data_IF_243188045992
#
_entry.id   IF_243188045992
#
_cell.length_a   1.000
_cell.length_b   1.000
_cell.length_c   1.000
_cell.angle_alpha   90.00
_cell.angle_beta   90.00
_cell.angle_gamma   90.00
#
_symmetry.space_group_name_H-M   'P 1'
#
loop_
_entity.id
_entity.type
_entity.pdbx_description
1 polymer ?
#
# COMPACT_ATOMS: atom_id res chain seq x y z
N UNK A 1 -32.64 17.50 33.25
CA UNK A 1 -31.26 18.38 33.46
C UNK A 1 -30.42 17.34 33.31
N UNK A 2 -29.80 17.34 32.25
CA UNK A 2 -28.86 16.66 31.23
C UNK A 2 -27.92 18.10 30.63
N UNK A 3 -26.88 18.49 31.15
CA UNK A 3 -26.26 19.32 30.61
C UNK A 3 -24.59 18.96 29.55
N UNK A 4 -24.89 18.36 28.18
CA UNK A 4 -23.97 18.17 27.57
C UNK A 4 -23.03 19.38 26.96
N UNK A 5 -21.50 19.45 28.23
CA UNK A 5 -20.96 20.04 27.78
C UNK A 5 -20.14 19.59 26.68
N UNK A 6 -19.53 20.23 25.76
CA UNK A 6 -19.12 19.88 24.22
C UNK A 6 -17.26 19.63 24.70
N UNK A 7 -16.86 18.56 24.76
CA UNK A 7 -15.63 17.84 25.43
C UNK A 7 -14.59 18.47 24.19
N UNK A 8 -14.30 20.25 24.38
CA UNK A 8 -12.85 20.59 23.54
C UNK A 8 -11.88 19.69 24.35
N UNK A 9 -11.97 18.45 23.56
CA UNK A 9 -10.49 17.32 23.82
C UNK A 9 -9.06 18.26 23.72
N UNK A 10 -8.65 18.36 25.16
CA UNK A 10 -7.26 18.82 25.15
C UNK A 10 -6.33 18.01 24.39
N UNK A 11 -4.64 18.17 23.96
CA UNK A 11 -4.29 16.68 22.96
C UNK A 11 -3.64 16.04 24.57
N UNK A 12 -4.09 14.89 24.49
CA UNK A 12 -3.49 14.25 26.02
C UNK A 12 -2.04 14.33 25.86
N UNK A 13 -1.48 15.36 26.50
CA UNK A 13 -0.08 14.96 26.75
C UNK A 13 0.47 14.46 27.93
N UNK A 14 0.57 13.03 27.07
CA UNK A 14 1.17 11.84 27.96
C UNK A 14 2.40 12.16 28.28
N UNK A 15 3.00 12.20 29.29
CA UNK A 15 3.98 12.65 30.28
C UNK A 15 4.78 11.53 30.52
N UNK A 16 5.84 11.14 29.40
CA UNK A 16 6.89 10.27 29.48
C UNK A 16 8.36 11.03 29.40
N UNK A 17 8.75 10.01 29.91
CA UNK A 17 10.32 10.68 30.17
C UNK A 17 11.05 10.86 28.51
N UNK A 18 11.48 11.70 28.21
CA UNK A 18 11.91 12.71 27.27
C UNK A 18 13.33 12.24 26.84
N UNK A 19 13.87 11.27 25.84
CA UNK A 19 15.20 11.29 25.69
C UNK A 19 16.41 12.41 24.43
N UNK A 20 17.33 11.94 25.05
CA UNK A 20 18.16 13.35 24.55
C UNK A 20 18.82 13.09 22.99
N UNK A 21 18.50 11.81 22.68
CA UNK A 21 18.67 11.11 21.53
C UNK A 21 17.13 11.37 20.29
N UNK A 22 16.50 11.59 20.61
CA UNK A 22 15.10 11.57 20.25
C UNK A 22 15.36 12.42 18.98
N UNK A 23 14.52 12.58 17.63
CA UNK A 23 14.64 13.76 16.98
C UNK A 23 16.13 13.94 16.03
N UNK A 24 17.44 13.52 16.69
CA UNK A 24 18.64 14.27 16.52
C UNK A 24 18.88 14.10 14.61
N UNK A 25 18.19 13.24 13.78
CA UNK A 25 18.16 12.94 12.37
C UNK A 25 17.02 14.12 11.64
N UNK A 26 16.21 14.11 12.38
CA UNK A 26 14.81 14.39 11.95
C UNK A 26 15.06 16.06 11.17
N UNK A 27 15.60 16.71 11.96
CA UNK A 27 15.82 18.46 11.59
C UNK A 27 17.03 17.96 10.37
N UNK A 28 17.60 17.20 10.03
CA UNK A 28 18.49 17.01 8.69
C UNK A 28 17.70 16.83 7.45
N UNK A 29 16.76 15.48 7.81
CA UNK A 29 15.82 15.28 7.01
C UNK A 29 15.00 16.35 6.46
N UNK A 30 14.47 16.93 7.27
CA UNK A 30 13.37 18.42 6.98
C UNK A 30 14.54 19.51 6.35
N UNK A 31 15.64 19.35 6.55
CA UNK A 31 16.65 20.51 5.91
C UNK A 31 16.97 19.59 4.23
N UNK A 32 17.03 18.86 4.48
CA UNK A 32 17.63 18.12 2.86
C UNK A 32 15.97 18.06 1.84
N UNK A 33 14.58 17.77 2.94
CA UNK A 33 13.54 17.79 1.80
C UNK A 33 13.52 19.32 1.35
N UNK A 34 13.84 20.49 1.93
CA UNK A 34 13.56 21.81 1.80
C UNK A 34 14.42 21.87 0.59
N UNK A 35 15.68 21.66 0.75
CA UNK A 35 16.76 22.11 0.00
C UNK A 35 16.53 21.63 -1.62
N UNK A 36 15.77 20.19 -1.47
CA UNK A 36 15.49 18.99 -2.58
C UNK A 36 14.22 20.63 -3.30
N UNK A 37 13.54 20.82 -2.89
CA UNK A 37 11.94 21.30 -2.71
C UNK A 37 12.35 22.86 -3.76
N UNK A 38 13.34 23.76 -2.75
CA UNK A 38 14.10 24.88 -3.49
C UNK A 38 14.76 24.40 -4.39
N UNK A 39 15.46 22.82 -5.02
CA UNK A 39 15.88 23.47 -6.50
C UNK A 39 15.13 22.68 -7.39
N UNK A 40 13.87 22.15 -6.81
CA UNK A 40 12.18 21.78 -7.45
C UNK A 40 12.19 22.98 -8.43
N UNK A 41 11.38 23.82 -7.45
CA UNK A 41 10.67 24.96 -7.76
C UNK A 41 11.64 26.35 -8.23
N UNK A 42 13.01 26.47 -7.88
CA UNK A 42 13.69 27.60 -8.49
C UNK A 42 14.34 26.96 -9.55
N UNK A 43 13.76 25.76 -10.39
CA UNK A 43 13.70 26.26 -12.27
C UNK A 43 13.43 27.14 -13.25
N UNK A 44 14.62 27.63 -14.05
CA UNK A 44 14.32 28.88 -14.85
C UNK A 44 12.75 29.12 -15.08
N UNK A 45 12.32 27.46 -15.19
CA UNK A 45 10.87 27.81 -16.36
C UNK A 45 9.62 27.84 -15.75
N UNK A 46 10.38 27.54 -14.16
CA UNK A 46 8.80 27.84 -13.54
C UNK A 46 8.91 29.09 -12.57
N UNK A 47 10.04 30.05 -12.72
CA UNK A 47 9.86 31.69 -12.36
C UNK A 47 9.60 32.10 -13.29
N UNK A 48 8.15 33.17 -12.92
CA UNK A 48 7.39 34.07 -13.32
C UNK A 48 8.56 35.29 -14.01
N UNK A 49 8.56 35.12 -15.51
CA UNK A 49 9.43 35.75 -16.46
C UNK A 49 8.68 37.65 -16.57
N UNK A 50 9.12 38.65 -16.60
CA UNK A 50 8.48 39.50 -16.41
C UNK A 50 8.17 40.29 -17.85
N UNK A 51 8.28 38.79 -19.25
CA UNK A 51 7.84 39.10 -20.13
C UNK A 51 7.21 38.00 -20.85
N UNK A 52 6.32 37.48 -19.52
CA UNK A 52 4.99 36.09 -19.75
C UNK A 52 4.10 35.96 -20.25
N UNK A 53 4.16 36.41 -22.23
CA UNK A 53 3.04 36.58 -22.34
C UNK A 53 1.79 35.59 -22.63
N UNK A 54 0.59 35.45 -23.03
CA UNK A 54 -0.27 34.84 -23.32
C UNK A 54 0.20 33.63 -24.34
N UNK A 55 0.19 32.43 -24.15
CA UNK A 55 0.48 31.59 -25.18
C UNK A 55 -0.27 31.61 -26.33
N UNK A 56 0.68 32.26 -27.40
CA UNK A 56 0.10 32.27 -28.86
C UNK A 56 0.25 30.72 -30.11
N UNK A 57 -1.14 30.33 -30.32
CA UNK A 57 -0.98 29.63 -31.22
C UNK A 57 -0.11 29.07 -32.58
N UNK A 58 1.30 28.84 -32.52
CA UNK A 58 1.88 29.21 -33.84
C UNK A 58 1.05 28.14 -35.42
N UNK A 59 0.82 28.76 -36.40
CA UNK A 59 0.23 27.82 -37.26
C UNK A 59 0.91 26.52 -37.64
N UNK A 60 0.04 25.18 -36.93
CA UNK A 60 0.82 23.78 -37.27
C UNK A 60 0.97 23.97 -38.33
N UNK A 61 2.52 23.43 -38.92
CA UNK A 61 2.34 22.99 -40.25
C UNK A 61 2.36 22.05 -40.41
N UNK A 62 1.01 21.18 -40.80
CA UNK A 62 0.65 19.92 -40.13
C UNK A 62 1.53 18.89 -40.94
N UNK A 63 1.28 17.78 -40.06
CA UNK A 63 2.51 16.35 -39.82
C UNK A 63 2.69 15.93 -41.38
N UNK A 64 4.15 16.13 -41.26
CA UNK A 64 5.30 15.67 -42.54
C UNK A 64 5.55 14.22 -42.30
N UNK A 65 4.68 13.16 -42.71
CA UNK A 65 5.10 11.59 -43.19
C UNK A 65 6.67 11.43 -43.79
N UNK A 66 7.55 11.01 -42.85
CA UNK A 66 8.83 10.25 -43.94
C UNK A 66 8.25 9.69 -44.49
N UNK A 67 8.91 9.26 -46.13
CA UNK A 67 9.15 8.46 -47.38
C UNK A 67 8.62 7.19 -46.70
N UNK A 68 9.33 6.40 -45.80
CA UNK A 68 9.41 5.41 -45.11
C UNK A 68 7.77 5.20 -44.33
N UNK A 69 7.11 5.87 -44.19
CA UNK A 69 5.85 5.52 -42.92
C UNK A 69 5.20 5.26 -43.65
N UNK A 70 4.90 4.40 -45.13
CA UNK A 70 3.90 3.61 -45.75
C UNK A 70 5.08 2.44 -46.06
N UNK A 71 6.18 2.57 -45.71
CA UNK A 71 6.54 0.98 -46.14
C UNK A 71 6.14 0.08 -45.42
N UNK A 72 6.18 -0.97 -46.11
CA UNK A 72 5.26 -2.38 -44.81
C UNK A 72 6.68 -2.56 -44.33
N UNK A 73 6.48 -2.23 -42.90
CA UNK A 73 7.49 -3.08 -42.01
C UNK A 73 7.77 -4.31 -42.73
N UNK A 74 8.85 -4.92 -42.83
CA UNK A 74 9.23 -6.30 -43.26
C UNK A 74 8.47 -7.44 -42.56
N UNK A 75 7.77 -8.21 -42.69
CA UNK A 75 7.16 -9.31 -42.69
C UNK A 75 8.14 -9.68 -41.46
N UNK A 76 8.31 -10.33 -40.50
CA UNK A 76 9.29 -10.77 -38.82
C UNK A 76 9.21 -12.04 -40.11
N UNK A 77 10.43 -12.30 -39.81
CA UNK A 77 11.23 -13.61 -40.73
C UNK A 77 10.73 -14.47 -39.48
N UNK A 78 9.76 -15.41 -40.05
CA UNK A 78 9.09 -16.18 -38.98
C UNK A 78 9.59 -17.70 -39.48
N UNK A 79 11.17 -17.35 -39.03
CA UNK A 79 12.26 -18.73 -39.03
C UNK A 79 12.63 -18.54 -37.86
N UNK A 80 12.06 -20.23 -37.10
CA UNK A 80 11.78 -20.29 -35.73
C UNK A 80 13.51 -20.38 -35.09
N UNK A 81 14.45 -20.93 -36.24
CA UNK A 81 15.54 -20.65 -35.43
C UNK A 81 16.28 -19.49 -35.06
N UNK A 82 15.90 -18.22 -35.73
CA UNK A 82 16.95 -16.91 -35.52
C UNK A 82 16.24 -16.65 -34.50
N UNK A 83 14.83 -16.64 -33.57
CA UNK A 83 13.76 -15.98 -33.00
C UNK A 83 14.30 -16.57 -31.56
N UNK A 84 15.07 -17.98 -31.26
CA UNK A 84 15.53 -18.66 -29.79
C UNK A 84 16.98 -17.63 -29.69
N UNK A 85 17.76 -17.37 -30.93
CA UNK A 85 19.28 -16.83 -30.84
C UNK A 85 19.16 -15.51 -29.90
N UNK A 86 17.94 -15.08 -30.71
CA UNK A 86 17.89 -13.26 -30.25
C UNK A 86 17.36 -13.26 -28.86
N UNK A 87 16.28 -14.26 -28.34
CA UNK A 87 15.34 -14.46 -27.14
C UNK A 87 16.47 -14.93 -25.79
N UNK A 88 17.77 -15.04 -25.77
CA UNK A 88 18.58 -14.80 -24.93
C UNK A 88 18.81 -14.04 -24.30
N UNK A 89 18.68 -13.84 -23.18
CA UNK A 89 18.42 -12.43 -21.78
C UNK A 89 19.92 -12.07 -22.02
N UNK A 90 20.57 -10.97 -23.16
CA UNK A 90 21.38 -10.31 -23.09
C UNK A 90 21.37 -9.47 -21.96
N UNK A 91 22.05 -9.61 -20.80
CA UNK A 91 22.10 -9.08 -19.32
C UNK A 91 22.91 -7.85 -19.30
N UNK A 92 22.74 -6.80 -20.25
CA UNK A 92 23.00 -5.36 -20.00
C UNK A 92 22.65 -5.10 -18.58
N UNK A 93 23.71 -5.25 -17.67
CA UNK A 93 23.70 -4.44 -16.64
C UNK A 93 23.87 -3.12 -16.29
N UNK A 94 23.38 -1.84 -16.42
CA UNK A 94 23.34 -0.65 -16.05
C UNK A 94 24.38 -0.63 -15.06
N UNK A 95 25.44 0.08 -15.87
CA UNK A 95 26.12 0.32 -14.76
C UNK A 95 26.53 1.76 -14.43
N UNK A 96 26.06 2.33 -13.54
CA UNK A 96 26.00 3.39 -12.97
C UNK A 96 27.70 4.14 -12.99
N UNK A 97 27.85 5.75 -13.14
CA UNK A 97 29.30 5.78 -12.93
C UNK A 97 29.18 6.39 -11.70
N UNK A 98 30.54 5.26 -11.16
CA UNK A 98 30.97 5.76 -9.61
C UNK A 98 30.29 4.75 -8.59
N UNK A 99 30.15 3.45 -9.31
CA UNK A 99 29.90 2.52 -8.31
C UNK A 99 31.34 1.11 -8.78
N UNK A 100 32.11 1.25 -8.00
CA UNK A 100 33.43 0.24 -8.03
C UNK A 100 32.75 -1.24 -7.68
N UNK A 101 32.14 -2.27 -8.45
CA UNK A 101 32.29 -3.53 -8.06
C UNK A 101 33.17 -4.24 -7.25
N UNK A 102 33.21 -4.20 -6.17
CA UNK A 102 34.29 -5.52 -5.72
C UNK A 102 34.29 -6.68 -5.47
N UNK A 103 34.98 -6.66 -5.88
CA UNK A 103 35.58 -8.23 -6.76
C UNK A 103 35.39 -9.58 -5.35
N UNK A 104 34.71 -10.50 -5.08
CA UNK A 104 34.72 -11.27 -4.28
C UNK A 104 35.22 -12.65 -4.76
N UNK A 105 36.47 -12.66 -4.79
CA UNK A 105 37.08 -14.37 -4.93
C UNK A 105 36.35 -15.24 -4.05
N UNK A 106 35.43 -16.01 -4.20
CA UNK A 106 35.36 -17.62 -3.13
C UNK A 106 35.61 -18.62 -3.92
N UNK A 107 36.67 -19.80 -3.89
CA UNK A 107 36.93 -20.84 -4.29
C UNK A 107 36.45 -22.20 -3.79
N UNK A 108 35.26 -22.62 -4.83
CA UNK A 108 34.51 -24.13 -3.79
C UNK A 108 34.99 -24.65 -2.61
N UNK A 109 34.01 -24.99 -2.17
CA UNK A 109 34.22 -26.61 -1.93
C UNK A 109 32.70 -27.29 -1.84
N UNK A 110 32.56 -27.75 -2.56
CA UNK A 110 31.09 -28.83 -2.36
C UNK A 110 31.65 -30.72 -2.27
N UNK A 111 31.08 -30.45 -1.09
CA UNK A 111 30.68 -32.32 -0.73
C UNK A 111 30.00 -32.97 -0.35
N UNK A 112 29.54 -33.40 -1.08
CA UNK A 112 28.70 -34.81 -1.21
C UNK A 112 29.19 -35.99 -1.02
N UNK A 113 28.34 -36.47 -0.20
CA UNK A 113 28.85 -38.07 0.51
C UNK A 113 28.12 -38.73 -0.54
N UNK A 114 28.95 -39.92 -1.21
CA UNK A 114 28.28 -40.88 -1.66
C UNK A 114 27.95 -42.30 -1.49
N UNK A 115 27.29 -42.90 -1.37
CA UNK A 115 27.01 -44.58 -0.67
C UNK A 115 27.95 -45.22 -1.48
N UNK A 116 28.56 -46.22 -0.57
CA UNK A 116 28.94 -47.54 -1.18
C UNK A 116 28.19 -48.75 -1.21
N UNK A 117 27.64 -49.55 -1.91
CA UNK A 117 27.07 -50.52 -2.04
C UNK A 117 28.02 -51.52 -1.52
N UNK A 118 27.62 -52.79 -0.57
CA UNK A 118 28.32 -53.86 0.05
C UNK A 118 27.32 -55.02 -0.31
N UNK A 119 27.20 -55.84 -0.82
CA UNK A 119 26.34 -57.44 -1.40
C UNK A 119 26.73 -58.20 0.01
N UNK A 120 25.19 -59.03 0.44
CA UNK A 120 25.27 -60.64 0.17
C UNK A 120 24.42 -60.78 1.10
N UNK A 121 23.51 -61.84 0.53
CA UNK A 121 23.08 -63.37 1.36
C UNK A 121 21.96 -63.05 2.43
N UNK A 122 20.36 -63.53 1.93
CA UNK A 122 20.14 -65.16 1.93
C UNK A 122 18.92 -64.43 3.28
N UNK A 123 17.55 -65.01 2.79
CA UNK A 123 16.69 -65.56 2.73
C UNK A 123 15.64 -65.20 3.96
N UNK A 124 14.41 -65.19 3.17
CA UNK A 124 13.22 -65.93 3.53
C UNK A 124 12.42 -65.07 4.28
N UNK A 125 10.79 -65.02 3.92
CA UNK A 125 9.66 -65.75 4.48
C UNK A 125 9.03 -64.09 5.70
N UNK A 126 7.64 -63.77 4.73
CA UNK A 126 6.52 -63.69 5.39
C UNK A 126 5.72 -62.11 5.97
N UNK A 127 5.15 -61.89 4.89
CA UNK A 127 4.00 -60.95 5.29
C UNK A 127 3.24 -61.25 6.63
N UNK A 128 2.34 -60.98 7.75
CA UNK A 128 1.58 -59.66 7.13
C UNK A 128 1.04 -58.52 8.66
N UNK A 129 0.64 -57.83 8.78
CA UNK A 129 0.25 -56.77 10.08
C UNK A 129 -0.76 -57.24 10.57
N UNK A 130 -1.23 -56.86 11.38
CA UNK A 130 -2.07 -55.70 11.70
C UNK A 130 -2.21 -54.91 12.79
N UNK A 131 -3.05 -53.97 12.51
CA UNK A 131 -3.68 -53.00 13.19
C UNK A 131 -3.85 -53.05 14.58
N UNK A 132 -4.07 -51.47 15.46
CA UNK A 132 -5.16 -51.81 16.84
C UNK A 132 -3.84 -51.27 17.55
N UNK A 133 -4.43 -50.58 19.03
CA UNK A 133 -4.42 -49.83 19.60
C UNK A 133 -4.21 -48.46 20.03
N UNK A 134 -5.38 -47.44 20.19
CA UNK A 134 -5.07 -46.08 20.53
C UNK A 134 -5.03 -46.44 22.00
N UNK A 135 -3.53 -45.63 23.08
CA UNK A 135 -3.76 -45.19 24.47
C UNK A 135 -3.32 -43.83 24.38
N UNK A 136 -3.80 -43.36 25.56
CA UNK A 136 -3.26 -41.83 25.92
C UNK A 136 -2.01 -40.99 26.30
N UNK A 137 -1.52 -39.78 26.08
CA UNK A 137 -0.37 -39.10 26.23
C UNK A 137 -0.85 -39.05 28.11
N UNK A 138 0.09 -39.79 29.24
CA UNK A 138 0.97 -39.39 30.56
C UNK A 138 1.81 -38.36 30.59
N UNK A 139 0.92 -37.13 30.37
CA UNK A 139 1.75 -35.85 30.48
C UNK A 139 1.39 -35.03 31.62
N UNK A 140 1.90 -35.92 32.88
CA UNK A 140 1.85 -35.10 34.27
C UNK A 140 2.32 -35.73 35.77
N UNK A 141 3.90 -36.27 34.72
CA UNK A 141 4.71 -36.82 35.70
C UNK A 141 5.60 -36.31 35.94
N UNK A 142 6.47 -35.23 35.05
CA UNK A 142 7.79 -35.01 35.08
C UNK A 142 8.05 -33.76 35.98
N UNK A 143 6.91 -33.05 36.62
CA UNK A 143 7.07 -31.87 36.52
C UNK A 143 7.85 -31.15 38.50
N UNK A 144 8.30 -32.30 38.68
CA UNK A 144 8.73 -31.79 40.07
C UNK A 144 10.13 -31.63 40.56
N UNK A 145 11.02 -32.58 39.67
CA UNK A 145 12.17 -32.05 40.28
C UNK A 145 13.22 -30.84 39.83
N UNK A 146 12.75 -29.95 39.27
CA UNK A 146 13.49 -28.60 38.84
C UNK A 146 13.11 -27.23 39.28
N UNK A 147 13.86 -26.72 39.56
CA UNK A 147 13.65 -25.37 40.33
C UNK A 147 12.88 -24.57 39.44
N UNK A 148 11.80 -23.75 40.42
CA UNK A 148 10.59 -23.09 39.66
C UNK A 148 11.71 -21.79 38.80
N UNK A 149 12.47 -21.14 39.16
CA UNK A 149 13.22 -20.34 38.45
C UNK A 149 13.79 -21.10 37.25
N UNK A 150 14.49 -22.20 36.91
CA UNK A 150 14.73 -22.54 35.48
C UNK A 150 13.73 -23.21 35.05
N UNK A 151 12.36 -23.39 35.45
CA UNK A 151 11.27 -23.92 34.79
C UNK A 151 10.60 -22.68 33.76
N UNK A 152 10.75 -21.25 34.75
CA UNK A 152 10.22 -20.13 34.03
C UNK A 152 11.52 -19.61 32.95
N UNK A 153 12.35 -19.79 33.25
CA UNK A 153 13.85 -19.64 31.78
C UNK A 153 13.57 -20.13 30.55
N UNK A 154 13.02 -21.26 30.55
CA UNK A 154 12.80 -22.15 29.67
C UNK A 154 11.65 -21.47 28.65
N UNK A 155 10.56 -21.56 29.10
CA UNK A 155 9.62 -21.28 28.74
C UNK A 155 9.30 -19.99 28.30
N UNK A 156 10.01 -19.02 28.59
CA UNK A 156 10.14 -17.75 28.45
C UNK A 156 11.22 -17.52 26.92
N UNK A 157 12.40 -18.62 27.11
CA UNK A 157 13.52 -18.82 25.95
C UNK A 157 12.37 -19.28 24.69
N UNK A 158 11.22 -20.27 25.20
CA UNK A 158 10.99 -20.94 23.86
C UNK A 158 9.82 -20.22 23.42
N UNK A 159 9.26 -19.37 24.17
CA UNK A 159 8.30 -18.23 23.72
C UNK A 159 9.18 -17.35 22.65
N UNK A 160 10.01 -17.20 23.13
CA UNK A 160 10.97 -16.22 22.18
C UNK A 160 11.56 -16.56 21.03
N UNK A 161 11.70 -17.68 20.66
CA UNK A 161 12.15 -18.39 19.87
C UNK A 161 11.22 -18.60 18.72
N UNK A 162 10.05 -18.55 19.58
CA UNK A 162 8.78 -18.80 18.59
C UNK A 162 8.19 -17.62 18.27
N UNK A 163 8.69 -16.86 19.31
CA UNK A 163 7.58 -15.00 18.52
C UNK A 163 8.73 -15.23 17.51
N UNK A 164 10.05 -14.79 17.57
CA UNK A 164 10.85 -15.13 16.27
C UNK A 164 10.66 -15.84 14.93
N UNK A 165 10.05 -16.68 15.22
CA UNK A 165 10.00 -17.69 14.05
C UNK A 165 8.59 -17.11 13.32
N UNK A 166 7.70 -16.89 14.07
CA UNK A 166 6.10 -16.01 14.11
C UNK A 166 6.37 -14.99 13.31
N UNK A 167 7.15 -13.74 13.68
CA UNK A 167 7.88 -12.70 12.80
C UNK A 167 8.52 -13.10 11.36
N UNK A 168 9.12 -13.48 11.35
CA UNK A 168 9.74 -14.65 10.22
C UNK A 168 9.02 -15.28 9.58
N UNK A 169 7.77 -15.88 9.82
CA UNK A 169 6.96 -16.39 8.88
C UNK A 169 5.77 -15.10 8.93
N UNK A 170 5.58 -13.99 9.23
CA UNK A 170 4.80 -13.02 9.30
C UNK A 170 5.30 -12.26 7.79
N UNK A 171 6.75 -11.89 7.88
CA UNK A 171 6.93 -11.22 7.17
C UNK A 171 6.83 -11.77 6.05
N UNK A 172 7.33 -12.99 5.69
CA UNK A 172 7.40 -14.11 4.56
C UNK A 172 5.73 -13.81 4.27
N UNK A 173 5.01 -14.08 4.51
CA UNK A 173 3.23 -14.27 4.58
C UNK A 173 3.13 -12.69 3.90
N UNK A 174 3.56 -11.85 4.17
CA UNK A 174 3.36 -10.51 3.96
C UNK A 174 4.09 -10.25 2.49
N UNK A 175 5.02 -10.71 1.95
CA UNK A 175 6.01 -10.95 0.97
C UNK A 175 5.14 -11.57 -0.09
N UNK A 176 4.82 -12.97 0.74
CA UNK A 176 3.85 -13.55 -0.39
C UNK A 176 2.88 -13.08 -0.85
N UNK A 177 2.00 -12.53 0.13
CA UNK A 177 0.42 -11.28 -0.30
C UNK A 177 0.79 -10.15 -1.56
N UNK A 178 2.32 -9.57 -0.97
CA UNK A 178 2.40 -8.75 -2.04
C UNK A 178 2.85 -8.97 -3.44
N UNK A 179 3.59 -10.50 -3.42
CA UNK A 179 4.08 -10.65 -4.71
C UNK A 179 2.53 -11.64 -5.22
N UNK A 180 1.99 -12.13 -5.10
CA UNK A 180 0.60 -12.50 -5.21
C UNK A 180 -0.24 -11.48 -5.72
N UNK A 181 -0.61 -10.34 -5.31
CA UNK A 181 -1.23 -9.10 -5.43
C UNK A 181 -0.30 -8.43 -6.69
N UNK A 182 0.62 -8.42 -6.79
CA UNK A 182 1.82 -7.83 -7.98
C UNK A 182 1.49 -8.61 -9.14
N UNK A 183 1.33 -10.04 -9.11
CA UNK A 183 1.30 -11.21 -9.86
C UNK A 183 -0.50 -10.80 -10.87
N UNK A 184 -1.15 -10.98 -10.05
CA UNK A 184 -2.49 -10.44 -10.17
C UNK A 184 -3.09 -9.08 -11.16
N UNK A 185 -2.06 -8.27 -10.41
CA UNK A 185 -1.56 -6.65 -11.32
C UNK A 185 -1.73 -6.81 -12.72
N UNK A 186 -0.43 -7.50 -12.56
CA UNK A 186 -0.03 -7.20 -13.66
C UNK A 186 -0.31 -8.55 -15.21
N UNK A 187 -1.51 -9.46 -14.52
CA UNK A 187 -2.06 -10.40 -15.52
C UNK A 187 -3.41 -10.31 -15.95
N UNK A 188 -3.54 -9.17 -14.73
CA UNK A 188 -5.45 -8.19 -15.00
C UNK A 188 -5.02 -7.00 -16.28
N UNK A 189 -3.84 -6.43 -15.78
CA UNK A 189 -3.65 -5.61 -17.06
C UNK A 189 -3.38 -5.98 -18.52
N UNK A 190 -2.44 -7.23 -18.30
CA UNK A 190 -1.98 -7.76 -19.72
C UNK A 190 -3.18 -8.52 -19.79
N UNK A 191 -4.24 -8.72 -19.61
CA UNK A 191 -5.86 -9.60 -19.90
C UNK A 191 -6.15 -8.70 -20.72
N UNK A 192 -6.18 -7.42 -19.77
CA UNK A 192 -7.21 -6.33 -20.21
C UNK A 192 -6.70 -5.96 -21.94
N UNK A 193 -5.33 -4.97 -21.74
CA UNK A 193 -4.70 -5.21 -22.94
C UNK A 193 -4.87 -5.68 -24.17
N UNK A 194 -5.06 -7.58 -23.83
CA UNK A 194 -5.61 -8.31 -25.22
C UNK A 194 -6.84 -8.18 -25.56
N UNK A 195 -7.84 -7.46 -24.68
CA UNK A 195 -9.38 -7.30 -24.80
C UNK A 195 -9.54 -5.93 -25.28
N UNK A 196 -8.47 -5.16 -24.86
CA UNK A 196 -8.87 -3.72 -26.23
C UNK A 196 -9.02 -3.85 -27.19
N UNK A 197 -8.20 -4.90 -27.99
CA UNK A 197 -8.23 -5.23 -29.20
C UNK A 197 -9.63 -5.63 -29.84
N UNK A 198 -10.73 -5.85 -29.19
CA UNK A 198 -11.85 -6.07 -29.75
C UNK A 198 -12.90 -5.40 -29.26
N UNK A 199 -12.69 -4.17 -29.39
CA UNK A 199 -13.74 -3.05 -29.17
C UNK A 199 -14.94 -3.23 -30.66
N UNK A 200 -15.96 -4.38 -30.05
CA UNK A 200 -17.58 -4.38 -30.82
C UNK A 200 -17.42 -3.13 -30.83
N UNK A 201 -17.61 -2.23 -31.95
CA UNK A 201 -18.42 -1.00 -32.03
C UNK A 201 -19.85 -1.23 -31.78
N UNK A 202 -20.08 -0.42 -30.33
CA UNK A 202 -21.05 -0.64 -29.64
C UNK A 202 -22.08 0.13 -30.97
N UNK A 203 -22.92 -0.38 -31.25
CA UNK A 203 -24.53 -0.20 -31.81
C UNK A 203 -24.91 1.14 -31.01
N UNK A 204 -25.34 2.17 -32.04
CA UNK A 204 -26.10 3.02 -31.42
C UNK A 204 -26.95 2.97 -30.09
N UNK A 205 -27.99 1.92 -30.36
CA UNK A 205 -28.33 1.48 -29.62
C UNK A 205 -28.01 0.49 -28.13
N UNK A 206 -27.35 0.09 -28.15
CA UNK A 206 -26.18 -0.30 -27.37
C UNK A 206 -26.17 0.70 -26.63
N UNK A 207 -25.30 2.13 -26.97
CA UNK A 207 -24.90 3.27 -26.27
C UNK A 207 -26.20 4.13 -25.85
N UNK A 208 -27.33 4.10 -26.34
CA UNK A 208 -28.06 4.57 -25.63
C UNK A 208 -29.27 3.75 -24.42
N UNK A 209 -28.98 2.41 -24.48
CA UNK A 209 -29.10 1.18 -22.97
C UNK A 209 -28.79 1.50 -22.39
N UNK A 210 -27.14 2.19 -22.28
CA UNK A 210 -25.83 2.58 -21.10
C UNK A 210 -26.16 3.74 -21.20
N UNK A 211 -26.71 4.52 -21.88
CA UNK A 211 -27.32 6.08 -21.13
C UNK A 211 -28.49 5.82 -20.45
N UNK A 212 -29.59 4.84 -20.26
CA UNK A 212 -30.39 4.72 -19.99
C UNK A 212 -29.80 4.43 -18.29
N UNK A 213 -28.99 3.01 -18.34
CA UNK A 213 -28.75 2.55 -17.28
C UNK A 213 -28.23 3.51 -15.99
N UNK A 214 -27.27 4.60 -17.10
CA UNK A 214 -26.46 5.29 -15.93
C UNK A 214 -27.70 6.47 -15.68
N UNK A 215 -28.00 6.69 -16.12
CA UNK A 215 -29.59 7.76 -15.98
C UNK A 215 -29.90 7.21 -14.17
N UNK A 216 -30.43 6.33 -14.77
CA UNK A 216 -31.00 5.50 -13.60
C UNK A 216 -30.31 5.34 -12.25
N UNK A 217 -28.78 5.16 -12.48
CA UNK A 217 -27.67 5.14 -11.43
C UNK A 217 -27.77 6.53 -10.88
N UNK A 218 -27.37 7.96 -11.86
CA UNK A 218 -27.08 9.38 -11.74
C UNK A 218 -28.76 9.40 -10.92
N UNK A 219 -30.00 9.56 -11.16
CA UNK A 219 -30.66 9.88 -10.77
C UNK A 219 -30.70 9.12 -9.01
N UNK A 220 -30.85 7.98 -8.82
CA UNK A 220 -30.54 7.23 -7.71
C UNK A 220 -29.15 7.89 -6.80
N UNK A 221 -28.24 8.31 -7.61
CA UNK A 221 -26.77 9.15 -6.70
C UNK A 221 -27.47 10.29 -6.28
N UNK A 222 -28.18 10.89 -7.03
CA UNK A 222 -28.74 12.74 -6.93
C UNK A 222 -29.91 12.06 -5.28
N UNK A 223 -30.67 11.35 -5.65
CA UNK A 223 -31.53 11.32 -4.54
C UNK A 223 -30.66 11.04 -3.11
N UNK A 224 -29.59 10.14 -3.07
CA UNK A 224 -29.18 9.94 -2.24
C UNK A 224 -28.47 11.45 -1.64
N UNK A 225 -27.81 12.39 -2.78
CA UNK A 225 -27.15 13.83 -1.90
C UNK A 225 -28.45 14.55 -1.22
N UNK A 226 -29.37 14.91 -1.94
CA UNK A 226 -30.50 15.67 -2.17
C UNK A 226 -31.08 15.29 -0.54
N UNK A 227 -31.44 14.00 0.11
CA UNK A 227 -31.61 13.49 0.88
C UNK A 227 -30.57 14.19 1.90
N UNK A 228 -29.17 13.75 1.76
CA UNK A 228 -28.01 14.23 2.54
C UNK A 228 -28.17 15.77 2.93
N UNK A 229 -28.56 16.58 1.90
CA UNK A 229 -28.64 18.31 1.56
C UNK A 229 -30.05 18.76 2.91
N UNK A 230 -30.97 17.83 2.68
CA UNK A 230 -32.09 17.83 3.40
C UNK A 230 -32.24 17.62 4.69
N UNK A 231 -31.54 16.59 5.08
CA UNK A 231 -30.33 16.69 6.47
C UNK A 231 -29.55 17.80 7.24
N UNK A 232 -29.11 17.89 6.50
CA UNK A 232 -27.60 18.73 6.87
C UNK A 232 -28.51 20.04 7.18
N UNK A 233 -29.57 20.66 6.08
CA UNK A 233 -30.04 21.66 6.53
C UNK A 233 -30.93 22.05 7.30
N UNK A 234 -32.04 20.42 7.82
CA UNK A 234 -33.00 20.44 8.74
C UNK A 234 -32.01 20.43 10.17
N UNK A 235 -30.61 20.22 10.11
CA UNK A 235 -29.74 20.10 11.62
C UNK A 235 -29.07 21.50 11.52
N UNK A 236 -28.94 22.47 10.21
CA UNK A 236 -28.11 23.66 9.95
C UNK A 236 -29.17 24.54 10.76
N UNK A 237 -30.74 24.40 10.56
CA UNK A 237 -31.37 25.46 11.05
C UNK A 237 -31.44 25.96 12.79
N UNK A 238 -30.31 26.49 13.12
CA UNK A 238 -30.70 27.04 14.53
C UNK A 238 -31.65 28.23 14.49
N UNK A 239 -32.79 27.89 15.50
CA UNK A 239 -33.54 27.87 15.76
C UNK A 239 -33.28 29.45 16.93
N UNK A 240 -32.83 30.37 16.91
CA UNK A 240 -32.44 30.99 18.10
C UNK A 240 -34.23 31.66 18.60
N UNK A 241 -33.78 31.22 19.82
CA UNK A 241 -35.29 31.63 20.73
C UNK A 241 -35.03 32.90 20.88
N UNK A 242 -36.29 33.70 20.00
CA UNK A 242 -36.30 35.30 20.79
C UNK A 242 -36.84 35.21 21.76
N UNK A 243 -35.64 35.58 23.52
CA UNK A 243 -36.11 36.24 24.78
C UNK A 243 -36.99 37.25 24.87
N UNK A 244 -38.48 36.63 24.94
CA UNK A 244 -39.43 37.53 25.42
C UNK A 244 -39.64 37.41 26.54
N UNK A 245 -38.75 37.48 27.60
CA UNK A 245 -39.02 37.28 28.83
C UNK A 245 -38.94 38.84 29.65
N UNK A 246 -39.63 39.68 30.47
CA UNK A 246 -39.45 41.60 30.93
C UNK A 246 -38.12 41.40 31.17
N UNK A 247 -37.29 42.80 31.14
CA UNK A 247 -36.16 42.90 30.52
C UNK A 247 -35.99 44.09 32.05
N UNK A 248 -35.65 43.34 33.23
CA UNK A 248 -35.35 44.40 34.40
C UNK A 248 -34.00 44.84 34.12
N UNK A 249 -34.33 46.68 34.22
CA UNK A 249 -33.45 47.62 34.07
C UNK A 249 -33.21 48.06 35.00
N UNK A 250 -31.98 48.41 35.37
CA UNK A 250 -31.55 49.14 36.84
C UNK A 250 -31.02 50.47 36.30
N UNK A 251 -31.49 51.36 37.28
CA UNK A 251 -31.08 52.94 37.13
C UNK A 251 -30.07 53.12 38.38
N UNK A 252 -29.50 53.43 38.10
CA UNK A 252 -28.61 53.94 39.41
C UNK A 252 -29.08 55.55 39.71
N UNK A 253 -29.16 56.58 41.27
CA UNK A 253 -29.52 57.27 41.48
C UNK A 253 -28.82 58.40 40.53
N UNK A 254 -27.62 58.13 40.36
CA UNK A 254 -26.72 59.03 39.16
C UNK A 254 -27.31 59.40 37.88
N UNK A 255 -28.10 58.56 37.28
CA UNK A 255 -29.01 59.06 35.99
C UNK A 255 -28.61 57.65 34.80
N UNK A 256 -27.41 57.09 35.04
CA UNK A 256 -26.39 55.80 34.24
C UNK A 256 -27.65 54.45 34.56
N UNK A 257 -27.82 54.48 33.52
CA UNK A 257 -28.77 52.88 32.41
C UNK A 257 -27.70 51.68 32.41
N UNK A 258 -27.38 50.57 33.70
CA UNK A 258 -26.90 49.53 33.20
C UNK A 258 -27.47 48.38 32.76
N UNK A 259 -27.58 47.68 31.15
CA UNK A 259 -28.19 46.55 31.11
C UNK A 259 -27.49 45.11 31.43
N UNK A 260 -27.49 44.39 31.96
CA UNK A 260 -26.93 43.36 32.15
C UNK A 260 -27.76 42.23 31.05
N UNK A 261 -26.88 41.88 30.26
CA UNK A 261 -27.16 40.66 29.42
C UNK A 261 -27.33 39.41 29.89
#
# INVERSE_FOLDING_TARGET
MDTHTGDDEEPVLLDRASRTTRGKRITKLLEDEIEQDEVFWNQDALKDEEHDDNYEEEQDAGDEFDSDFGEDESEPDDDPEKEVQERLPIKKRLVFPGKTLRKTNTKKKKVTPKQEDDTKTENATDKPSPSRQADAPDEFEAEKIIRKSTRTSVIVRQAEREAIRAEKEATAKVWFYKQAFCFLIITHAYIKKKKEGEEKRMTQEEMLLEAAETEIMNLRNLERVLAREEEVKKKAVVHKDTYDCPIVRFCSRDGNRFTRL
#
